data_IF_448336636312
#
_entry.id   IF_448336636312
#
_cell.length_a   1.000
_cell.length_b   1.000
_cell.length_c   1.000
_cell.angle_alpha   90.00
_cell.angle_beta   90.00
_cell.angle_gamma   90.00
#
_symmetry.space_group_name_H-M   'P 1'
#
loop_
_entity.id
_entity.type
_entity.pdbx_description
1 polymer ?
#
# COMPACT_ATOMS: atom_id res chain seq x y z
N UNK A 1 -4.99 -16.28 30.98
CA UNK A 1 -3.86 -15.76 30.06
C UNK A 1 -4.82 -16.44 28.08
N UNK A 2 -5.56 -15.49 27.76
CA UNK A 2 -6.43 -15.80 26.47
C UNK A 2 -5.24 -15.47 25.17
N UNK A 3 -4.72 -16.52 24.62
CA UNK A 3 -3.81 -16.21 22.99
C UNK A 3 -4.59 -16.53 22.48
N UNK A 4 -4.98 -15.65 21.57
CA UNK A 4 -5.98 -14.93 20.37
C UNK A 4 -5.89 -14.20 19.52
N UNK A 5 -5.88 -13.88 18.37
CA UNK A 5 -5.44 -15.17 17.11
C UNK A 5 -4.25 -14.64 16.40
N UNK A 6 -3.38 -15.29 15.71
CA UNK A 6 -2.71 -14.75 14.51
C UNK A 6 -1.55 -13.82 14.83
N UNK A 7 -0.66 -14.60 15.62
CA UNK A 7 0.68 -14.57 15.39
C UNK A 7 1.58 -13.75 14.63
N UNK A 8 1.22 -12.72 13.87
CA UNK A 8 2.39 -11.23 13.28
C UNK A 8 2.39 -10.40 13.86
N UNK A 9 3.38 -9.38 13.87
CA UNK A 9 4.00 -7.91 14.36
C UNK A 9 2.83 -7.27 13.39
N UNK A 10 1.72 -7.34 13.51
CA UNK A 10 1.20 -5.69 12.85
C UNK A 10 1.60 -4.73 12.41
N UNK A 11 1.52 -4.61 11.40
CA UNK A 11 2.72 -3.12 10.81
C UNK A 11 1.04 -1.61 10.88
N UNK A 12 0.10 -1.63 11.48
CA UNK A 12 -1.20 -1.80 11.21
C UNK A 12 -1.37 0.26 10.10
N UNK A 13 -0.21 0.59 10.66
CA UNK A 13 -0.42 2.20 10.03
C UNK A 13 1.30 3.08 9.75
N UNK A 14 1.54 3.82 9.27
CA UNK A 14 2.85 4.77 8.96
C UNK A 14 3.71 4.29 10.06
N UNK A 15 4.99 4.26 9.53
CA UNK A 15 6.01 3.46 10.95
C UNK A 15 5.49 2.79 11.61
N UNK A 16 4.61 1.73 11.68
CA UNK A 16 4.25 0.69 12.17
C UNK A 16 3.75 0.79 13.56
N UNK A 17 3.97 -0.04 14.73
CA UNK A 17 3.33 -0.21 16.30
C UNK A 17 4.06 1.19 16.22
N UNK A 18 3.35 1.80 17.45
CA UNK A 18 3.42 3.02 18.24
C UNK A 18 4.51 4.28 16.84
N UNK A 19 4.45 3.74 15.79
CA UNK A 19 4.65 5.55 14.75
C UNK A 19 6.11 5.79 14.73
N UNK A 20 6.95 4.87 15.18
CA UNK A 20 8.43 5.17 15.44
C UNK A 20 9.23 4.48 14.14
N UNK A 21 8.51 3.20 13.33
CA UNK A 21 9.77 2.76 12.08
C UNK A 21 10.17 1.71 12.79
N UNK A 22 10.44 1.16 14.05
CA UNK A 22 11.42 0.16 14.65
C UNK A 22 10.74 -0.50 14.63
N UNK A 23 11.33 -1.66 13.54
CA UNK A 23 11.21 -3.30 13.98
C UNK A 23 12.10 -3.97 15.39
N UNK A 24 11.70 -3.64 16.05
CA UNK A 24 12.58 -4.65 17.44
C UNK A 24 12.73 -5.96 16.96
N UNK A 25 13.83 -6.47 17.32
CA UNK A 25 14.30 -7.76 16.67
C UNK A 25 13.71 -8.27 15.78
N UNK A 26 13.90 -7.68 14.44
CA UNK A 26 13.61 -8.00 13.44
C UNK A 26 15.53 -8.41 12.96
N UNK A 27 14.94 -9.70 12.02
CA UNK A 27 16.42 -9.95 11.14
C UNK A 27 16.13 -9.79 9.41
N UNK A 28 16.16 -8.82 8.97
CA UNK A 28 15.57 -8.64 7.54
C UNK A 28 16.86 -9.26 6.68
N UNK A 29 16.99 -9.78 5.55
CA UNK A 29 18.21 -10.61 4.73
C UNK A 29 18.76 -8.80 4.53
N UNK A 30 20.03 -9.00 4.42
CA UNK A 30 21.22 -8.04 4.45
C UNK A 30 21.04 -7.52 2.58
N UNK A 31 21.37 -8.58 1.83
CA UNK A 31 21.18 -8.68 0.42
C UNK A 31 19.98 -8.63 -0.30
N UNK A 32 19.81 -7.64 -1.36
CA UNK A 32 18.68 -8.01 -2.15
C UNK A 32 19.05 -7.61 -3.72
N UNK A 33 18.43 -8.49 -4.74
CA UNK A 33 18.47 -7.64 -5.85
C UNK A 33 16.93 -8.23 -6.42
N UNK A 34 16.80 -8.14 -7.75
CA UNK A 34 15.59 -8.44 -8.27
C UNK A 34 15.17 -9.61 -8.50
N UNK A 35 15.88 -10.68 -8.21
CA UNK A 35 15.86 -11.75 -7.56
C UNK A 35 16.30 -12.81 -6.57
N UNK A 36 16.76 -12.35 -5.87
CA UNK A 36 17.60 -12.56 -4.73
C UNK A 36 16.99 -11.57 -3.53
N UNK A 37 16.57 -12.67 -2.39
CA UNK A 37 15.48 -12.73 -0.94
C UNK A 37 14.30 -12.31 -1.30
N UNK A 38 13.99 -12.28 -2.66
CA UNK A 38 12.39 -11.53 -3.39
C UNK A 38 11.70 -12.77 -3.10
N UNK A 39 10.33 -12.46 -2.02
CA UNK A 39 9.75 -13.32 -1.92
C UNK A 39 8.32 -13.59 -3.16
N UNK A 40 7.65 -12.61 -3.72
CA UNK A 40 6.95 -12.04 -4.60
C UNK A 40 7.11 -10.93 -4.93
N UNK A 41 6.90 -10.41 -6.38
CA UNK A 41 6.29 -8.96 -7.09
C UNK A 41 4.64 -9.43 -7.62
N UNK A 42 4.22 -8.08 -7.26
CA UNK A 42 3.10 -7.97 -8.29
C UNK A 42 3.01 -6.45 -8.82
N UNK A 43 2.35 -6.54 -9.89
CA UNK A 43 1.79 -5.44 -10.72
C UNK A 43 0.63 -5.10 -9.88
N UNK A 44 0.61 -3.59 -9.64
CA UNK A 44 -0.02 -2.61 -9.23
C UNK A 44 -1.42 -1.80 -10.46
N UNK A 45 -2.14 -1.67 -9.98
CA UNK A 45 -3.31 -1.24 -11.20
C UNK A 45 -2.63 0.11 -11.43
N UNK A 46 -2.02 1.10 -10.63
CA UNK A 46 -1.87 2.33 -10.64
C UNK A 46 -0.49 2.71 -9.62
N UNK A 47 0.00 3.82 -10.22
CA UNK A 47 0.99 4.76 -9.56
C UNK A 47 0.61 4.89 -7.89
N UNK A 48 1.57 4.76 -6.99
CA UNK A 48 1.21 5.10 -5.13
C UNK A 48 2.26 5.28 -4.87
N UNK A 49 2.34 6.27 -3.52
CA UNK A 49 3.98 6.87 -3.01
C UNK A 49 3.43 6.63 -1.40
N UNK A 50 1.81 5.76 -0.96
CA UNK A 50 2.30 5.62 0.23
C UNK A 50 2.73 4.27 0.63
N UNK A 51 2.68 4.09 2.00
CA UNK A 51 3.21 3.34 2.46
C UNK A 51 2.82 2.26 2.80
N UNK A 52 2.96 0.62 2.45
CA UNK A 52 2.27 -0.78 2.66
C UNK A 52 1.90 -0.75 4.40
N UNK A 53 1.19 -1.31 4.62
CA UNK A 53 0.62 -1.73 6.05
C UNK A 53 0.24 -2.99 6.15
N UNK A 54 0.50 -3.35 7.15
CA UNK A 54 0.36 -5.16 7.16
C UNK A 54 -0.58 -5.60 8.43
N UNK A 55 -1.93 -6.13 8.40
CA UNK A 55 -2.81 -6.96 9.54
C UNK A 55 -3.09 -7.67 8.79
N UNK A 56 -3.03 -8.76 10.42
CA UNK A 56 -3.58 -9.96 9.57
C UNK A 56 -2.45 -10.89 8.86
N UNK A 57 -3.26 -11.40 7.64
CA UNK A 57 -2.80 -12.28 6.92
C UNK A 57 -2.33 -11.04 5.53
N UNK A 58 -2.77 -9.75 5.28
CA UNK A 58 -3.20 -9.22 4.36
C UNK A 58 -2.08 -7.88 4.47
N UNK A 59 -1.54 -7.36 3.26
CA UNK A 59 -1.14 -5.74 2.86
C UNK A 59 -1.87 -5.01 2.67
N UNK A 60 -2.05 -3.91 2.86
CA UNK A 60 -3.11 -2.68 2.33
C UNK A 60 -1.91 -1.67 2.09
N UNK A 61 -2.20 -1.18 0.69
CA UNK A 61 -1.90 0.27 -0.12
C UNK A 61 -2.64 0.41 -0.99
N UNK A 62 -2.48 1.99 -1.07
CA UNK A 62 -3.18 2.63 -1.78
C UNK A 62 -2.27 2.81 -3.23
N UNK A 63 -3.22 3.34 -4.29
CA UNK A 63 -2.82 3.65 -5.51
C UNK A 63 -3.61 4.23 -6.62
N UNK A 64 -3.49 4.72 -7.50
CA UNK A 64 -4.37 6.21 -8.63
C UNK A 64 -3.82 5.93 -9.83
N UNK A 65 -4.85 5.39 -10.43
CA UNK A 65 -5.30 5.31 -12.02
C UNK A 65 -5.92 6.68 -12.56
N UNK A 66 -5.74 6.71 -13.98
CA UNK A 66 -6.84 7.76 -14.83
C UNK A 66 -6.40 8.90 -14.77
N UNK A 67 -5.54 9.54 -14.32
CA UNK A 67 -4.88 11.02 -14.51
C UNK A 67 -3.70 11.31 -13.83
N UNK A 68 -2.80 11.54 -15.09
CA UNK A 68 -1.58 12.21 -14.46
C UNK A 68 -0.85 11.03 -13.43
N UNK A 69 -0.69 9.25 -14.85
CA UNK A 69 -0.23 8.43 -14.08
C UNK A 69 1.24 8.43 -14.62
N UNK A 70 2.25 8.23 -13.80
CA UNK A 70 3.84 8.44 -14.42
C UNK A 70 4.14 7.25 -15.44
N UNK A 71 4.32 7.46 -16.60
CA UNK A 71 4.50 6.76 -18.00
C UNK A 71 2.97 6.48 -18.39
N UNK A 72 2.33 7.14 -18.52
CA UNK A 72 0.73 7.17 -19.32
C UNK A 72 0.87 8.92 -19.86
N UNK A 73 -0.42 9.10 -20.79
CA UNK A 73 0.00 10.05 -21.31
C UNK A 73 -1.57 11.04 -20.58
N UNK A 74 -1.14 11.21 -20.07
CA UNK A 74 -1.66 12.79 -18.99
C UNK A 74 -2.79 12.38 -18.32
N UNK A 75 -3.87 12.02 -18.56
CA UNK A 75 -5.39 10.97 -18.68
C UNK A 75 -6.31 12.30 -18.58
N UNK A 76 -7.40 11.72 -17.58
CA UNK A 76 -8.41 12.84 -17.76
C UNK A 76 -9.23 12.69 -16.23
N UNK A 77 -8.61 14.09 -15.26
CA UNK A 77 -9.45 14.30 -14.07
C UNK A 77 -11.13 13.73 -13.88
N UNK A 78 -11.51 13.47 -14.66
CA UNK A 78 -13.11 12.52 -14.29
C UNK A 78 -12.19 11.49 -13.99
N UNK A 79 -11.81 10.75 -14.79
CA UNK A 79 -11.09 9.23 -14.99
C UNK A 79 -10.12 9.19 -13.59
N UNK A 80 -9.95 10.19 -12.62
CA UNK A 80 -9.25 9.83 -11.55
C UNK A 80 -9.96 8.93 -10.80
N UNK A 81 -8.97 7.38 -10.05
CA UNK A 81 -9.54 6.83 -9.41
C UNK A 81 -8.41 6.44 -8.15
N UNK A 82 -8.97 6.70 -6.96
CA UNK A 82 -7.89 6.11 -5.87
C UNK A 82 -8.11 4.97 -5.22
N UNK A 83 -7.21 4.40 -5.58
CA UNK A 83 -7.63 2.39 -4.91
C UNK A 83 -7.21 2.23 -3.47
N UNK A 84 -7.85 1.05 -2.51
CA UNK A 84 -7.22 0.71 -1.41
C UNK A 84 -7.73 -0.62 -1.95
N UNK A 85 -5.72 -1.16 -2.33
CA UNK A 85 -6.08 -3.17 -2.04
C UNK A 85 -5.76 -3.54 -0.80
N UNK A 86 -6.12 -4.95 -1.11
CA UNK A 86 -5.52 -5.97 -0.24
C UNK A 86 -4.75 -7.04 -0.63
N UNK A 87 -3.87 -7.01 -0.49
CA UNK A 87 -2.67 -8.12 -0.89
C UNK A 87 -2.52 -9.28 0.36
N UNK A 88 -2.82 -10.88 -0.19
CA UNK A 88 -2.22 -11.51 0.56
C UNK A 88 -0.59 -11.58 0.56
N UNK A 89 -0.07 -11.36 1.95
CA UNK A 89 0.83 -11.40 2.77
C UNK A 89 1.84 -12.52 1.96
N UNK A 90 1.33 -13.80 2.11
CA UNK A 90 2.53 -14.86 1.74
C UNK A 90 2.61 -15.10 0.38
N UNK A 91 1.41 -14.33 -0.67
CA UNK A 91 1.83 -14.40 -2.03
C UNK A 91 1.89 -13.73 -3.11
N UNK A 92 1.33 -12.48 -1.99
CA UNK A 92 1.01 -11.05 -3.25
C UNK A 92 -0.18 -10.81 -3.32
N UNK A 93 -0.90 -12.03 -4.17
CA UNK A 93 -1.97 -11.60 -4.81
C UNK A 93 -2.72 -10.66 -4.46
N UNK A 94 -3.37 -10.05 -4.80
CA UNK A 94 -4.52 -8.82 -4.96
C UNK A 94 -5.97 -9.66 -4.71
N UNK A 95 -6.15 -9.88 -3.49
CA UNK A 95 -7.59 -10.18 -3.38
C UNK A 95 -8.65 -9.33 -3.49
N UNK A 96 -8.47 -7.93 -3.05
CA UNK A 96 -9.52 -6.99 -3.03
C UNK A 96 -8.79 -5.89 -3.96
N UNK A 97 -9.79 -5.33 -4.50
CA UNK A 97 -9.08 -3.78 -4.99
C UNK A 97 -10.66 -2.69 -4.97
N UNK A 98 -10.76 -1.98 -4.16
CA UNK A 98 -11.67 -0.95 -3.85
C UNK A 98 -11.51 0.35 -4.34
N UNK A 99 -11.79 0.80 -5.79
CA UNK A 99 -11.91 1.80 -6.63
C UNK A 99 -12.85 2.82 -5.95
N UNK A 100 -12.58 4.08 -5.45
CA UNK A 100 -13.38 5.37 -5.32
C UNK A 100 -13.26 6.97 -5.98
N UNK A 101 -13.79 7.04 -7.20
CA UNK A 101 -13.57 8.41 -7.53
C UNK A 101 -12.96 9.25 -6.75
N UNK A 102 -12.19 10.20 -7.45
CA UNK A 102 -11.65 11.62 -6.54
C UNK A 102 -13.35 12.37 -6.31
N UNK A 103 -12.55 12.95 -5.83
CA UNK A 103 -13.79 14.74 -5.11
C UNK A 103 -13.37 15.74 -6.04
N UNK A 104 -14.02 16.09 -6.74
CA UNK A 104 -13.72 17.33 -8.07
C UNK A 104 -14.14 18.35 -6.80
N UNK A 105 -13.65 19.75 -6.77
CA UNK A 105 -12.29 19.71 -7.82
C UNK A 105 -11.19 19.36 -7.00
N UNK A 106 -10.22 18.34 -8.00
CA UNK A 106 -8.81 18.09 -7.27
C UNK A 106 -7.72 18.99 -8.20
N UNK A 107 -6.81 18.96 -7.35
CA UNK A 107 -5.84 19.82 -7.93
C UNK A 107 -5.51 19.56 -9.75
N UNK A 108 -5.41 20.58 -10.74
CA UNK A 108 -4.95 20.25 -12.21
C UNK A 108 -3.78 19.66 -12.33
N UNK A 109 -3.04 19.37 -11.23
CA UNK A 109 -1.41 19.03 -11.24
C UNK A 109 -0.72 18.42 -9.86
N UNK A 110 -0.66 17.30 -9.69
CA UNK A 110 0.21 17.26 -7.90
C UNK A 110 1.59 16.93 -8.41
N UNK A 111 2.21 17.25 -7.25
CA UNK A 111 3.68 16.74 -6.95
C UNK A 111 3.95 15.83 -7.41
N UNK A 112 5.88 15.52 -6.94
CA UNK A 112 6.45 14.02 -7.20
C UNK A 112 5.37 12.77 -6.69
N UNK A 113 4.34 12.91 -5.87
CA UNK A 113 4.17 11.78 -4.93
C UNK A 113 2.40 11.48 -5.17
N UNK A 114 2.08 11.83 -6.53
CA UNK A 114 0.85 11.74 -7.06
C UNK A 114 -0.32 11.83 -5.91
N UNK A 115 -1.44 10.89 -6.48
CA UNK A 115 -2.95 11.17 -5.77
C UNK A 115 -2.97 10.27 -4.47
N UNK A 116 -2.21 9.25 -4.52
CA UNK A 116 -1.95 8.47 -3.62
C UNK A 116 -1.17 8.03 -2.48
N UNK A 117 -0.33 9.80 -1.69
CA UNK A 117 0.78 9.45 -0.74
C UNK A 117 0.00 9.11 0.46
N UNK A 118 -0.81 9.30 0.66
CA UNK A 118 -1.48 8.36 2.36
C UNK A 118 -1.42 7.15 2.38
N UNK A 119 -1.01 7.02 3.12
CA UNK A 119 -0.91 5.63 4.07
C UNK A 119 -2.19 4.91 4.72
N UNK A 120 -2.57 3.93 4.41
CA UNK A 120 -3.73 3.37 5.18
C UNK A 120 -3.17 3.08 6.58
N UNK A 121 -4.21 3.38 7.67
CA UNK A 121 -4.35 2.33 9.14
C UNK A 121 -5.64 1.26 9.09
N UNK A 122 -5.24 0.89 9.95
CA UNK A 122 -6.20 -0.45 10.11
C UNK A 122 -5.87 -0.72 11.50
N UNK A 123 -6.87 -0.97 12.27
CA UNK A 123 -7.40 -1.58 13.74
C UNK A 123 -8.47 -2.65 13.75
N UNK A 124 -8.72 -3.10 14.78
CA UNK A 124 -9.35 -4.53 15.37
C UNK A 124 -10.80 -4.62 15.48
N UNK A 125 -11.21 -2.83 15.63
CA UNK A 125 -12.57 -2.71 15.92
C UNK A 125 -13.74 -2.08 14.78
#
# INVERSE_FOLDING_TARGET
>A
MKNDPSQGRDWSGFRGPGGMGIAQGANPPLEWDDNTNVAWKTALPGSGASSPIVFGEHIYLTCYTGFFVPGEDGGDVQKLRRHLLALKRDTGVVVWDQAVPAKLPEEERIRDHGFAANTPAADAD
#
